data_IF_369505750361
#
_entry.id   IF_369505750361
#
_cell.length_a   1.000
_cell.length_b   1.000
_cell.length_c   1.000
_cell.angle_alpha   90.00
_cell.angle_beta   90.00
_cell.angle_gamma   90.00
#
_symmetry.space_group_name_H-M   'P 1'
#
loop_
_entity.id
_entity.type
_entity.pdbx_description
1 polymer ?
#
# COMPACT_ATOMS: atom_id res chain seq x y z
N UNK A 1 5.45 -25.07 2.50
CA UNK A 1 4.26 -23.98 2.64
C UNK A 1 4.21 -23.22 1.30
N UNK A 2 2.82 -23.01 1.44
CA UNK A 2 2.32 -22.38 -0.35
C UNK A 2 1.49 -21.48 0.70
N UNK A 3 1.23 -20.09 -0.34
CA UNK A 3 0.29 -19.02 -0.43
C UNK A 3 -1.23 -19.25 -0.34
N UNK A 4 -1.88 -19.05 0.73
CA UNK A 4 -3.29 -20.20 0.58
C UNK A 4 -4.27 -19.19 0.82
N UNK A 5 -3.94 -17.70 1.35
CA UNK A 5 -4.84 -16.84 1.20
C UNK A 5 -4.16 -14.91 0.39
N UNK A 6 -4.41 -14.36 0.13
CA UNK A 6 -4.03 -12.85 0.16
C UNK A 6 -5.35 -11.92 0.62
N UNK A 7 -4.99 -11.27 1.38
CA UNK A 7 -6.26 -10.09 1.77
C UNK A 7 -6.06 -9.04 1.77
N UNK A 8 -7.08 -8.05 1.92
CA UNK A 8 -6.97 -6.98 1.76
C UNK A 8 -7.93 -6.27 2.68
N UNK A 9 -7.64 -5.76 3.86
CA UNK A 9 -8.72 -5.28 5.59
C UNK A 9 -8.53 -4.16 5.70
N UNK A 10 -9.46 -3.47 5.84
CA UNK A 10 -9.65 -2.11 6.87
C UNK A 10 -9.45 -1.61 8.10
N UNK A 11 -8.62 -1.15 8.77
CA UNK A 11 -8.75 -0.99 10.17
C UNK A 11 -9.29 0.87 10.37
N UNK A 12 -10.12 0.56 11.38
CA UNK A 12 -10.47 2.16 11.80
C UNK A 12 -9.94 2.49 13.24
N UNK A 13 -9.88 3.50 13.38
CA UNK A 13 -9.18 4.53 15.01
C UNK A 13 -9.61 5.28 14.81
N UNK A 14 -9.24 6.35 16.12
CA UNK A 14 -9.43 7.40 16.44
C UNK A 14 -8.32 7.98 17.22
N UNK A 15 -7.77 9.21 16.34
CA UNK A 15 -6.72 10.20 16.26
C UNK A 15 -7.29 11.31 17.02
N UNK A 16 -6.49 11.36 18.12
CA UNK A 16 -6.53 12.72 19.38
C UNK A 16 -6.50 14.23 18.57
N UNK A 17 -5.48 14.01 17.76
CA UNK A 17 -4.67 15.29 17.31
C UNK A 17 -3.43 15.18 18.13
N UNK A 18 -3.16 14.61 19.08
CA UNK A 18 -1.65 14.40 19.21
C UNK A 18 -0.72 13.95 18.72
N UNK A 19 0.94 14.54 18.99
CA UNK A 19 1.84 14.34 18.16
C UNK A 19 2.93 14.59 17.59
N UNK A 20 2.50 15.68 16.63
CA UNK A 20 2.99 16.60 15.68
C UNK A 20 2.71 17.55 15.50
N UNK A 21 3.74 18.52 16.06
CA UNK A 21 3.55 20.09 15.49
C UNK A 21 2.69 20.78 14.39
N UNK A 22 1.91 21.32 14.25
CA UNK A 22 1.11 22.04 13.03
C UNK A 22 2.21 22.61 12.00
N UNK A 23 2.54 21.41 11.38
CA UNK A 23 3.77 21.80 10.47
C UNK A 23 3.00 22.83 9.12
N UNK A 24 3.91 23.65 8.57
CA UNK A 24 3.48 24.31 7.48
C UNK A 24 3.02 22.80 6.44
N UNK A 25 2.38 23.40 5.12
CA UNK A 25 2.09 22.72 4.24
C UNK A 25 3.44 21.88 3.64
N UNK A 26 3.72 19.94 2.87
CA UNK A 26 4.15 19.84 2.35
C UNK A 26 4.18 20.17 1.00
N UNK A 27 5.62 20.36 0.75
CA UNK A 27 6.24 20.75 -1.05
C UNK A 27 5.91 19.94 -2.02
N UNK A 28 5.14 19.89 -2.93
CA UNK A 28 4.56 18.77 -3.97
C UNK A 28 5.19 19.66 -4.74
N UNK A 29 5.19 18.90 -6.46
CA UNK A 29 5.57 18.95 -7.43
C UNK A 29 4.75 20.20 -8.50
N UNK A 30 3.15 20.48 -8.05
CA UNK A 30 2.46 21.56 -8.47
C UNK A 30 2.98 22.66 -8.06
N UNK A 31 3.54 22.98 -7.23
CA UNK A 31 3.89 24.22 -7.02
C UNK A 31 4.66 24.95 -7.54
N UNK A 32 5.13 24.89 -8.50
CA UNK A 32 5.41 25.74 -9.48
C UNK A 32 4.61 26.40 -10.34
N UNK A 33 3.31 25.71 -10.34
CA UNK A 33 2.34 26.99 -10.74
C UNK A 33 1.97 27.58 -9.77
N UNK A 34 1.26 29.17 -9.60
CA UNK A 34 1.08 29.86 -8.16
C UNK A 34 -0.22 29.55 -8.21
N UNK A 35 -1.51 29.15 -8.84
CA UNK A 35 -2.77 28.69 -8.24
C UNK A 35 -2.98 27.70 -7.66
N UNK A 36 -1.47 26.47 -7.71
CA UNK A 36 -1.41 25.44 -6.39
C UNK A 36 -0.60 25.62 -5.60
N UNK A 37 0.06 26.53 -5.56
CA UNK A 37 1.20 27.06 -4.61
C UNK A 37 0.57 27.64 -3.46
N UNK A 38 -0.50 27.28 -2.81
CA UNK A 38 -1.57 27.94 -1.64
C UNK A 38 -1.13 26.97 -0.49
N UNK A 39 -1.01 28.33 0.60
CA UNK A 39 -0.83 27.87 2.02
C UNK A 39 -2.84 27.03 2.90
N UNK A 40 -2.76 26.39 1.59
CA UNK A 40 -4.25 25.78 2.36
C UNK A 40 -4.28 24.75 3.07
N UNK A 41 -4.41 24.34 4.40
CA UNK A 41 -4.78 23.46 5.47
C UNK A 41 -3.20 23.19 6.72
N UNK A 42 -3.51 23.92 7.28
CA UNK A 42 -3.12 23.54 8.51
C UNK A 42 -3.65 22.95 9.07
N UNK A 43 -2.97 21.30 9.60
CA UNK A 43 -4.19 20.40 10.28
C UNK A 43 -5.06 20.67 10.88
N UNK A 44 -6.45 20.16 10.95
CA UNK A 44 -7.24 20.43 11.54
C UNK A 44 -7.11 19.37 13.16
N UNK A 45 -7.17 20.44 14.19
CA UNK A 45 -7.27 20.00 15.69
C UNK A 45 -8.11 19.46 15.89
N UNK A 46 -8.16 18.45 17.09
CA UNK A 46 -9.19 17.57 18.00
C UNK A 46 -9.62 15.96 17.18
N UNK A 47 -10.24 15.46 17.82
CA UNK A 47 -10.51 14.02 17.64
C UNK A 47 -10.73 13.60 16.34
N UNK A 48 -10.23 12.57 15.39
CA UNK A 48 -10.83 12.53 14.18
C UNK A 48 -10.83 10.90 14.02
N UNK A 49 -11.58 10.55 12.95
CA UNK A 49 -12.18 9.12 12.68
C UNK A 49 -10.38 9.26 11.40
N UNK A 50 -9.94 7.92 11.91
CA UNK A 50 -8.71 7.17 10.82
C UNK A 50 -8.96 6.04 10.30
N UNK A 51 -8.43 5.79 9.32
CA UNK A 51 -8.49 4.88 8.76
C UNK A 51 -7.46 4.27 7.63
N UNK A 52 -6.84 2.97 7.44
CA UNK A 52 -6.08 2.55 6.20
C UNK A 52 -6.23 0.95 6.41
N UNK A 53 -5.70 0.80 4.87
CA UNK A 53 -5.47 -0.69 4.87
C UNK A 53 -4.43 -1.12 4.35
N UNK A 54 -4.39 -2.63 5.19
CA UNK A 54 -3.54 -3.62 5.15
C UNK A 54 -3.19 -4.92 4.21
N UNK A 55 -2.24 -4.79 4.23
CA UNK A 55 -2.05 -6.85 2.99
C UNK A 55 -1.47 -7.67 4.13
N UNK A 56 -2.23 -8.55 4.08
CA UNK A 56 -2.08 -9.94 4.96
C UNK A 56 -2.08 -10.70 3.93
N UNK A 57 -0.42 -11.79 4.06
CA UNK A 57 -0.70 -12.93 3.43
C UNK A 57 -0.33 -14.14 3.77
N UNK A 58 -1.39 -15.07 3.41
CA UNK A 58 -1.64 -16.28 4.53
C UNK A 58 -0.71 -17.44 4.10
N UNK A 59 -0.78 -18.51 4.76
CA UNK A 59 0.03 -19.84 3.97
C UNK A 59 -0.94 -20.81 4.90
N UNK A 60 -0.60 -21.87 4.09
CA UNK A 60 -1.19 -23.07 4.18
C UNK A 60 -0.52 -23.94 5.54
N UNK A 61 0.35 -23.40 6.05
CA UNK A 61 0.59 -24.06 7.59
C UNK A 61 0.14 -22.91 8.73
N UNK A 62 -0.68 -22.11 8.43
CA UNK A 62 -0.83 -21.25 9.76
C UNK A 62 0.02 -19.76 9.86
N UNK A 63 1.37 -19.91 8.99
CA UNK A 63 1.88 -18.33 8.99
C UNK A 63 1.26 -17.31 8.01
N UNK A 64 1.66 -15.91 8.64
CA UNK A 64 1.25 -15.29 7.74
C UNK A 64 2.39 -13.74 7.78
N UNK A 65 2.44 -13.20 6.70
CA UNK A 65 2.80 -12.00 6.62
C UNK A 65 1.39 -10.71 6.51
N UNK A 66 2.15 -9.55 7.11
CA UNK A 66 1.56 -8.21 7.04
C UNK A 66 2.00 -7.31 6.55
N UNK A 67 1.58 -6.27 6.02
CA UNK A 67 2.31 -5.79 5.70
C UNK A 67 0.99 -4.16 5.33
N UNK A 68 1.69 -3.01 5.89
CA UNK A 68 1.10 -1.69 5.80
C UNK A 68 1.18 -0.27 6.66
N UNK A 69 0.87 0.47 6.32
CA UNK A 69 -0.47 0.85 5.50
C UNK A 69 -0.36 1.12 3.94
N UNK A 70 -0.93 0.64 2.88
CA UNK A 70 -1.33 0.26 1.85
C UNK A 70 -2.61 1.38 0.77
N UNK A 71 -2.10 1.80 -0.14
CA UNK A 71 -3.23 3.10 -0.78
C UNK A 71 -3.76 2.26 -1.63
N UNK A 72 -5.20 2.35 -1.79
CA UNK A 72 -5.99 2.26 -2.32
C UNK A 72 -5.63 1.83 -3.76
N UNK A 73 -4.73 2.19 -4.84
CA UNK A 73 -4.66 1.93 -5.79
C UNK A 73 -3.64 0.77 -5.83
N UNK A 74 -2.78 1.07 -5.00
CA UNK A 74 -1.86 -0.59 -4.99
C UNK A 74 -2.73 -1.71 -4.09
N UNK A 75 -3.95 -1.30 -3.40
CA UNK A 75 -4.94 -2.78 -2.78
C UNK A 75 -5.18 -2.88 -4.37
N UNK A 76 -5.94 -2.34 -5.29
CA UNK A 76 -6.93 -2.52 -6.98
C UNK A 76 -5.67 -3.26 -7.45
N UNK A 77 -4.08 -2.99 -7.76
CA UNK A 77 -3.04 -4.11 -8.38
C UNK A 77 -3.41 -5.06 -7.53
N UNK A 78 -3.12 -5.03 -6.55
CA UNK A 78 -2.99 -6.78 -5.89
C UNK A 78 -4.20 -7.44 -5.71
N UNK A 79 -5.18 -6.92 -5.63
CA UNK A 79 -6.46 -7.40 -5.47
C UNK A 79 -6.51 -8.30 -6.99
N UNK A 80 -6.67 -7.07 -8.28
CA UNK A 80 -7.15 -7.59 -9.46
C UNK A 80 -6.03 -8.69 -10.20
N UNK A 81 -4.73 -8.57 -10.24
CA UNK A 81 -3.85 -8.47 -10.82
C UNK A 81 -2.66 -9.24 -10.22
N UNK A 82 -2.36 -9.30 -8.81
CA UNK A 82 -1.46 -10.07 -8.32
C UNK A 82 -2.03 -11.56 -7.59
N UNK A 83 -3.26 -11.00 -7.06
CA UNK A 83 -3.68 -12.14 -5.84
C UNK A 83 -4.03 -13.57 -6.15
N UNK A 84 -4.07 -13.73 -7.78
CA UNK A 84 -4.69 -15.41 -8.07
C UNK A 84 -3.02 -15.67 -8.63
N UNK A 85 -2.12 -14.88 -9.24
CA UNK A 85 -0.70 -15.43 -9.41
C UNK A 85 -0.03 -15.75 -8.18
N UNK A 86 -0.37 -15.29 -7.06
CA UNK A 86 0.87 -15.58 -5.99
C UNK A 86 -0.59 -16.68 -4.96
N UNK A 87 -2.00 -17.49 -5.41
CA UNK A 87 -2.03 -18.60 -4.48
C UNK A 87 -1.30 -19.67 -5.11
N UNK A 88 -1.13 -20.43 -4.16
CA UNK A 88 -0.95 -22.03 -4.32
C UNK A 88 0.93 -21.59 -4.49
N UNK A 89 1.76 -20.51 -4.64
CA UNK A 89 3.62 -20.40 -4.57
C UNK A 89 3.91 -20.55 -2.96
N UNK A 90 5.20 -20.77 -3.68
CA UNK A 90 6.47 -20.82 -2.38
C UNK A 90 6.30 -19.22 -2.21
N UNK A 91 6.06 -19.33 -0.83
CA UNK A 91 6.26 -17.52 -0.18
C UNK A 91 7.79 -17.51 0.09
N UNK A 92 8.49 -18.71 -0.19
CA UNK A 92 10.15 -18.03 0.59
C UNK A 92 10.42 -18.03 -1.53
N UNK A 93 10.15 -18.38 -2.22
CA UNK A 93 10.72 -18.45 -3.27
C UNK A 93 10.26 -16.15 -3.68
N UNK A 94 10.70 -15.45 -3.07
CA UNK A 94 11.05 -14.42 -3.17
C UNK A 94 11.55 -13.82 -4.53
N UNK A 95 12.51 -13.77 -4.59
CA UNK A 95 13.39 -13.28 -6.08
C UNK A 95 12.55 -13.87 -7.18
N UNK A 96 12.20 -15.33 -6.96
CA UNK A 96 11.56 -15.93 -8.43
C UNK A 96 10.40 -15.04 -8.69
N UNK A 97 9.39 -14.69 -7.16
CA UNK A 97 8.14 -14.26 -7.53
C UNK A 97 8.06 -12.64 -8.25
N UNK A 98 9.25 -11.85 -7.48
CA UNK A 98 9.54 -10.54 -7.98
C UNK A 98 9.65 -10.75 -9.35
N UNK A 99 10.76 -11.25 -10.12
CA UNK A 99 10.97 -11.33 -11.48
C UNK A 99 9.80 -11.30 -12.22
N UNK A 100 8.85 -12.65 -11.40
CA UNK A 100 7.79 -12.85 -12.46
C UNK A 100 6.84 -11.87 -12.82
N UNK A 101 6.45 -11.45 -11.48
CA UNK A 101 5.48 -9.66 -11.01
C UNK A 101 5.94 -9.06 -12.07
N UNK A 102 7.10 -8.55 -11.94
CA UNK A 102 7.37 -7.56 -12.85
C UNK A 102 7.31 -7.62 -14.13
N UNK A 103 7.39 -8.70 -14.32
CA UNK A 103 7.23 -8.95 -16.19
C UNK A 103 5.68 -9.66 -16.18
N UNK A 104 4.43 -9.66 -15.73
CA UNK A 104 3.60 -10.34 -15.36
C UNK A 104 2.43 -8.74 -16.43
N UNK A 105 2.84 -7.78 -16.02
CA UNK A 105 2.23 -6.38 -17.14
C UNK A 105 3.78 -5.53 -17.72
N UNK A 106 3.30 -6.06 -18.78
CA UNK A 106 4.41 -5.50 -19.84
C UNK A 106 4.32 -3.55 -20.00
N UNK A 107 3.48 -2.77 -19.46
CA UNK A 107 3.20 -1.70 -18.99
C UNK A 107 3.50 -1.14 -17.47
N UNK A 108 3.59 -2.16 -16.44
CA UNK A 108 4.00 -2.10 -15.01
C UNK A 108 4.99 -1.81 -15.12
N UNK A 109 6.21 -1.46 -15.76
CA UNK A 109 7.25 -1.63 -15.38
C UNK A 109 7.95 0.02 -14.36
N UNK A 110 6.85 0.82 -13.96
CA UNK A 110 6.92 1.90 -13.18
C UNK A 110 5.60 2.31 -11.68
N UNK A 111 5.47 3.24 -11.35
CA UNK A 111 4.16 3.51 -10.95
C UNK A 111 3.08 2.75 -10.59
N UNK A 112 1.59 2.78 -10.61
CA UNK A 112 0.86 2.20 -9.91
C UNK A 112 0.67 0.64 -10.04
N UNK A 113 0.83 -0.02 -11.10
CA UNK A 113 1.98 -1.77 -10.83
C UNK A 113 2.85 -1.82 -10.02
N UNK A 114 3.57 -1.12 -10.00
CA UNK A 114 5.35 -1.20 -9.72
C UNK A 114 5.18 -1.40 -7.63
N UNK A 115 4.50 -0.10 -7.35
CA UNK A 115 4.06 -0.21 -6.25
C UNK A 115 3.07 -1.04 -5.51
N UNK A 116 2.10 -1.58 -6.19
CA UNK A 116 1.44 -2.99 -5.93
C UNK A 116 2.33 -4.06 -5.63
N UNK A 117 2.89 -4.42 -6.39
CA UNK A 117 4.21 -5.35 -6.30
C UNK A 117 5.10 -5.56 -5.35
N UNK A 118 5.84 -3.97 -5.48
CA UNK A 118 6.34 -3.38 -3.80
C UNK A 118 6.07 -3.41 -2.66
N UNK A 119 4.77 -3.56 -2.36
CA UNK A 119 3.75 -3.77 -1.00
C UNK A 119 3.55 -5.49 -0.99
N UNK A 120 3.96 -6.09 -1.99
CA UNK A 120 3.76 -8.01 -1.52
C UNK A 120 4.77 -8.11 -1.39
N UNK A 121 5.77 -7.60 -1.96
CA UNK A 121 7.59 -8.18 -1.64
C UNK A 121 8.03 -8.30 0.05
N UNK A 122 7.16 -6.73 0.61
CA UNK A 122 7.69 -6.19 2.29
C UNK A 122 7.67 -7.64 2.67
#
# INVERSE_FOLDING_TARGET
>A
MKISDVQIFRVFGEWDGGGFPMGSRQAKAMDIYPEFNTDAHGGKSGTRGIQALYLQIDTDEGISGLFGPIQKHQAFVIDSMLKSFLIGRDPLATEALQDQMLRLDRHGRSGLFMTGVSAVDC
#
